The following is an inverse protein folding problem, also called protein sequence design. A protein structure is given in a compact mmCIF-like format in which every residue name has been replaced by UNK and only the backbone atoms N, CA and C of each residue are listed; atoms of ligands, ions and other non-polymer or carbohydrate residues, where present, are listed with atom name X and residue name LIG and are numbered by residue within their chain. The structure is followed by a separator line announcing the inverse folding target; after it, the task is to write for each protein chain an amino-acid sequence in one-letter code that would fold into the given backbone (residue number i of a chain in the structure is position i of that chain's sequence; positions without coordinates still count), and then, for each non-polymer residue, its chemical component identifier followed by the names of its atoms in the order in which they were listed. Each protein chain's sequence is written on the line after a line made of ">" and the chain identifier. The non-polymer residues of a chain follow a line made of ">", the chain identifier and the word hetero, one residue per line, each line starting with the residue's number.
data_IF_697443575934
#
_entry.id   IF_697443575934
#
_cell.length_a   1.000
_cell.length_b   1.000
_cell.length_c   1.000
_cell.angle_alpha   90.00
_cell.angle_beta   90.00
_cell.angle_gamma   90.00
#
_symmetry.space_group_name_H-M   'P 1'
#
loop_
_entity.id
_entity.type
_entity.pdbx_description
1 polymer ?
#
# COMPACT_ATOMS: atom_id res chain seq x y z
N UNK A 1 34.83 -2.68 3.80
CA UNK A 1 34.26 -4.22 4.35
C UNK A 1 32.67 -4.13 4.55
N UNK A 2 31.80 -4.51 4.14
CA UNK A 2 30.25 -4.19 4.90
C UNK A 2 30.49 -5.49 5.26
N UNK A 3 30.47 -5.81 6.74
CA UNK A 3 31.21 -6.44 7.59
C UNK A 3 29.11 -7.42 7.67
N UNK A 4 29.39 -8.45 6.98
CA UNK A 4 28.31 -9.71 7.16
C UNK A 4 27.73 -9.61 8.40
N UNK A 5 28.57 -9.89 9.43
CA UNK A 5 27.89 -9.90 11.01
C UNK A 5 27.12 -8.22 11.42
N UNK A 6 27.32 -7.50 10.32
CA UNK A 6 26.05 -6.75 10.26
C UNK A 6 24.88 -6.34 10.61
N UNK A 7 24.71 -7.01 9.44
CA UNK A 7 23.54 -7.67 8.87
C UNK A 7 22.81 -8.26 9.56
N UNK A 8 23.53 -9.56 10.13
CA UNK A 8 23.04 -10.42 11.08
C UNK A 8 23.01 -10.45 12.69
N UNK A 9 23.75 -9.07 12.88
CA UNK A 9 23.34 -8.02 14.36
C UNK A 9 22.13 -7.40 14.34
N UNK A 10 21.59 -7.03 12.98
CA UNK A 10 20.43 -5.93 12.70
C UNK A 10 19.42 -7.01 12.13
N UNK A 11 19.55 -7.96 12.27
CA UNK A 11 18.13 -8.70 11.31
C UNK A 11 17.04 -8.74 12.62
N UNK A 12 17.33 -8.98 14.08
CA UNK A 12 16.27 -8.90 14.60
C UNK A 12 15.51 -7.26 15.12
N UNK A 13 16.23 -6.40 14.63
CA UNK A 13 15.71 -5.21 15.04
C UNK A 13 14.70 -4.86 13.34
N UNK A 14 14.99 -6.00 12.52
CA UNK A 14 13.86 -5.70 11.29
C UNK A 14 12.41 -6.38 11.72
N UNK A 15 12.63 -6.91 12.41
CA UNK A 15 11.10 -7.33 13.14
C UNK A 15 10.08 -6.43 13.58
N UNK A 16 10.02 -5.28 14.29
CA UNK A 16 9.55 -4.15 13.73
C UNK A 16 8.85 -3.16 12.67
N UNK A 17 9.59 -2.99 11.69
CA UNK A 17 9.34 -2.54 10.02
C UNK A 17 8.49 -3.83 9.36
N UNK A 18 9.00 -5.26 9.86
CA UNK A 18 8.05 -6.17 8.94
C UNK A 18 6.83 -6.18 9.85
N UNK A 19 6.85 -6.31 11.02
CA UNK A 19 5.62 -6.44 11.81
C UNK A 19 4.68 -5.01 10.81
N UNK A 20 4.93 -3.80 10.91
CA UNK A 20 4.15 -2.56 10.51
C UNK A 20 4.01 -2.58 9.45
N UNK A 21 4.90 -3.79 7.97
CA UNK A 21 4.20 -3.73 6.42
C UNK A 21 3.01 -4.20 6.80
N UNK A 22 3.43 -5.91 7.62
CA UNK A 22 1.99 -6.52 7.48
C UNK A 22 0.89 -6.12 8.47
N UNK A 23 0.94 -5.52 9.14
CA UNK A 23 0.06 -4.95 10.09
C UNK A 23 -1.03 -3.43 9.31
N UNK A 24 0.03 -2.88 8.79
CA UNK A 24 -0.33 -1.94 7.69
C UNK A 24 -1.37 -2.25 6.96
N UNK A 25 -0.34 -3.96 6.32
CA UNK A 25 -1.19 -4.15 4.74
C UNK A 25 -2.85 -4.49 4.82
N UNK A 26 -2.83 -5.25 6.66
CA UNK A 26 -4.48 -5.96 7.18
C UNK A 26 -4.97 -4.80 7.09
N UNK A 27 -4.81 -3.45 8.30
CA UNK A 27 -5.55 -2.32 8.17
C UNK A 27 -6.22 -1.85 6.62
N UNK A 28 -5.44 -1.48 5.89
CA UNK A 28 -5.51 -0.87 4.27
C UNK A 28 -6.54 -1.71 3.61
N UNK A 29 -6.38 -3.74 4.03
CA UNK A 29 -7.50 -4.46 2.87
C UNK A 29 -8.92 -3.94 3.93
N UNK A 30 -8.82 -3.90 5.56
CA UNK A 30 -9.80 -4.16 6.45
C UNK A 30 -10.10 -2.45 5.58
N UNK A 31 -9.96 -1.41 5.76
CA UNK A 31 -10.52 0.15 5.74
C UNK A 31 -10.94 -0.40 4.00
N UNK A 32 -10.74 -0.49 3.01
CA UNK A 32 -10.83 -0.91 2.05
C UNK A 32 -12.17 -1.52 1.83
N UNK A 33 -12.18 -2.59 2.44
CA UNK A 33 -13.63 -3.61 2.71
C UNK A 33 -14.82 -2.66 3.29
N UNK A 34 -14.60 -2.01 4.62
CA UNK A 34 -15.49 -1.64 5.34
C UNK A 34 -16.16 -0.17 4.12
N UNK A 35 -15.38 0.66 3.67
CA UNK A 35 -15.91 2.01 2.36
C UNK A 35 -16.44 0.75 1.14
N UNK A 36 -16.11 -0.01 1.14
CA UNK A 36 -16.62 -1.08 -0.39
C UNK A 36 -18.32 -1.44 -0.11
N UNK A 37 -18.65 -1.55 1.47
CA UNK A 37 -19.63 -2.45 2.15
C UNK A 37 -20.72 -1.30 2.35
N UNK A 38 -20.10 0.28 2.75
CA UNK A 38 -21.15 1.26 2.53
C UNK A 38 -21.50 1.70 1.50
N UNK A 39 -20.17 2.12 0.30
CA UNK A 39 -21.32 2.21 -0.93
C UNK A 39 -22.36 1.58 -2.00
N UNK A 40 -22.09 0.09 -1.23
CA UNK A 40 -23.46 -0.82 -1.58
C UNK A 40 -24.44 -0.43 -1.36
N UNK A 41 -24.30 -0.33 0.11
CA UNK A 41 -25.64 -0.17 1.05
C UNK A 41 -26.16 1.22 0.70
N UNK A 42 -25.37 2.41 -0.40
CA UNK A 42 -26.08 3.78 -0.87
C UNK A 42 -26.79 3.52 -2.08
N UNK A 43 -26.46 2.23 -2.82
CA UNK A 43 -27.12 1.69 -4.25
C UNK A 43 -28.40 0.91 -3.61
N UNK A 44 -29.28 0.84 -2.92
CA UNK A 44 -29.85 -0.30 -2.45
C UNK A 44 -30.96 0.60 -1.70
N UNK A 45 -31.68 1.82 -1.82
CA UNK A 45 -32.96 2.15 -1.65
C UNK A 45 -33.97 2.01 -2.79
N UNK A 46 -35.18 0.99 -2.50
CA UNK A 46 -35.72 0.73 -3.59
C UNK A 46 -36.91 2.27 -3.29
N UNK A 47 -37.32 2.49 -4.49
CA UNK A 47 -38.26 3.32 -4.13
C UNK A 47 -39.71 3.18 -4.03
N UNK A 48 -40.07 3.06 -2.25
CA UNK A 48 -41.74 3.03 -1.50
C UNK A 48 -41.90 3.87 -1.03
N UNK A 49 -43.47 4.69 -1.36
CA UNK A 49 -43.92 4.20 -1.60
C UNK A 49 -45.40 5.46 -2.56
N UNK A 50 -46.13 5.02 -3.12
CA UNK A 50 -47.35 5.26 -3.55
C UNK A 50 -48.64 5.19 -2.41
N UNK A 51 -48.96 6.73 -1.76
CA UNK A 51 -50.15 6.58 -1.55
C UNK A 51 -51.06 7.84 -0.66
N UNK A 52 -51.23 8.33 -1.55
CA UNK A 52 -52.82 9.44 -1.79
C UNK A 52 -53.11 10.04 -0.17
N UNK A 53 -52.72 11.42 0.06
CA UNK A 53 -54.12 12.25 0.73
C UNK A 53 -54.30 13.62 -0.03
N UNK A 54 -55.08 13.96 -0.74
CA UNK A 54 -56.26 15.18 -0.43
C UNK A 54 -55.41 16.43 -1.19
N UNK A 55 -56.40 17.01 -2.36
CA UNK A 55 -56.33 18.12 -2.56
C UNK A 55 -56.24 19.72 -2.15
N UNK A 56 -55.54 20.94 -3.13
CA UNK A 56 -55.75 21.98 -3.31
C UNK A 56 -55.42 22.62 -4.07
N UNK A 57 -55.83 22.76 -5.34
CA UNK A 57 -56.24 24.21 -5.82
C UNK A 57 -54.83 25.34 -6.55
N UNK A 58 -54.50 24.88 -7.40
CA UNK A 58 -53.68 26.69 -8.38
C UNK A 58 -54.34 26.68 -9.28
N UNK A 59 -55.41 27.78 -9.80
CA UNK A 59 -55.67 28.43 -10.97
C UNK A 59 -54.70 28.79 -12.49
N UNK A 60 -54.48 29.23 -13.37
CA UNK A 60 -54.50 30.06 -14.17
C UNK A 60 -53.01 30.04 -14.40
N UNK A 61 -52.68 30.07 -15.97
CA UNK A 61 -53.31 30.71 -16.95
C UNK A 61 -52.63 30.77 -18.57
N UNK A 62 -53.38 30.84 -19.51
CA UNK A 62 -52.72 30.84 -21.27
C UNK A 62 -52.62 29.98 -21.84
N UNK A 63 -53.90 29.95 -22.91
CA UNK A 63 -54.15 30.23 -24.39
C UNK A 63 -52.89 30.78 -25.20
N UNK A 64 -52.67 30.31 -25.92
CA UNK A 64 -53.84 29.75 -27.21
C UNK A 64 -52.34 28.90 -28.36
N UNK A 65 -52.84 28.22 -29.28
CA UNK A 65 -53.37 28.15 -30.58
C UNK A 65 -53.92 26.59 -31.39
N UNK A 66 -54.77 27.00 -31.54
CA UNK A 66 -55.27 25.46 -32.54
C UNK A 66 -54.39 25.49 -33.94
N UNK A 67 -55.08 24.86 -34.88
CA UNK A 67 -55.98 23.00 -35.09
C UNK A 67 -55.38 22.26 -35.54
N UNK A 68 -55.67 20.99 -35.32
CA UNK A 68 -55.57 19.30 -36.09
C UNK A 68 -56.40 20.36 -37.59
N UNK A 69 -56.45 19.44 -38.78
CA UNK A 69 -56.85 17.48 -38.55
C UNK A 69 -56.33 16.43 -39.52
N UNK A 70 -56.46 15.30 -39.54
CA UNK A 70 -56.60 14.48 -40.12
C UNK A 70 -56.34 13.66 -41.46
N UNK A 71 -55.89 12.77 -42.05
CA UNK A 71 -56.78 11.82 -43.15
C UNK A 71 -55.69 10.61 -43.55
N UNK A 72 -56.04 9.70 -42.74
CA UNK A 72 -56.43 8.27 -44.01
C UNK A 72 -55.74 7.77 -44.61
N UNK A 73 -55.58 6.70 -45.63
CA UNK A 73 -55.94 5.17 -45.57
C UNK A 73 -55.33 4.00 -45.96
N UNK A 74 -55.40 3.00 -45.85
CA UNK A 74 -55.45 1.75 -46.56
C UNK A 74 -53.82 1.23 -46.79
N UNK A 75 -53.11 -0.33 -47.08
CA UNK A 75 -54.18 -1.33 -47.07
C UNK A 75 -53.83 -2.45 -46.26
N UNK A 76 -54.41 -3.58 -45.90
CA UNK A 76 -54.98 -4.53 -46.25
C UNK A 76 -53.63 -5.87 -46.75
N UNK A 77 -53.66 -6.45 -46.02
CA UNK A 77 -53.99 -8.23 -45.98
C UNK A 77 -52.79 -9.01 -46.10
N UNK A 78 -52.48 -10.25 -45.75
CA UNK A 78 -53.61 -11.30 -45.60
C UNK A 78 -53.06 -12.29 -44.38
N UNK A 79 -53.51 -12.94 -42.99
CA UNK A 79 -53.67 -14.27 -43.19
C UNK A 79 -52.59 -15.41 -43.02
N UNK A 80 -52.28 -16.46 -42.25
CA UNK A 80 -52.86 -17.18 -41.14
C UNK A 80 -52.47 -17.71 -39.85
N UNK A 81 -52.71 -18.36 -38.95
CA UNK A 81 -53.06 -19.90 -38.24
C UNK A 81 -52.17 -19.87 -36.91
N UNK A 82 -53.54 -19.59 -35.94
CA UNK A 82 -53.29 -20.04 -34.71
C UNK A 82 -53.41 -21.60 -34.99
N UNK A 83 -53.25 -22.52 -34.13
CA UNK A 83 -54.02 -22.65 -32.78
C UNK A 83 -52.91 -22.78 -31.07
N UNK A 84 -53.30 -22.51 -30.09
CA UNK A 84 -53.14 -23.14 -29.00
C UNK A 84 -52.02 -24.11 -28.55
N UNK A 85 -51.21 -24.10 -27.62
CA UNK A 85 -50.93 -25.09 -26.86
C UNK A 85 -50.31 -24.90 -25.49
N UNK A 86 -51.10 -25.18 -24.36
CA UNK A 86 -51.24 -24.72 -22.68
C UNK A 86 -49.40 -25.85 -22.38
N UNK A 87 -48.94 -25.38 -22.15
CA UNK A 87 -47.61 -25.87 -21.42
C UNK A 87 -46.94 -25.00 -20.04
N UNK A 88 -47.41 -25.00 -18.32
CA UNK A 88 -46.97 -25.15 -17.30
C UNK A 88 -45.41 -25.61 -17.68
N UNK A 89 -44.33 -24.71 -17.11
CA UNK A 89 -43.47 -24.93 -16.85
C UNK A 89 -42.59 -24.03 -16.41
N UNK A 90 -42.82 -23.85 -14.91
CA UNK A 90 -41.29 -23.33 -14.12
C UNK A 90 -40.47 -22.55 -14.16
N UNK A 91 -40.48 -20.84 -13.74
CA UNK A 91 -39.74 -20.37 -13.47
C UNK A 91 -38.74 -20.91 -12.31
N UNK A 92 -37.42 -21.11 -12.59
CA UNK A 92 -36.55 -21.68 -11.28
C UNK A 92 -35.46 -20.48 -10.98
N UNK A 93 -35.93 -20.18 -9.73
CA UNK A 93 -34.73 -19.60 -8.71
C UNK A 93 -33.60 -19.18 -8.74
N UNK A 94 -32.83 -18.32 -9.87
CA UNK A 94 -31.37 -18.47 -9.93
C UNK A 94 -31.20 -16.71 -8.75
N UNK A 95 -32.23 -15.96 -8.87
CA UNK A 95 -32.05 -14.19 -7.84
C UNK A 95 -31.33 -14.79 -6.49
N UNK A 96 -32.35 -15.67 -5.74
CA UNK A 96 -32.43 -16.19 -4.57
C UNK A 96 -31.12 -16.54 -3.79
N UNK A 97 -30.00 -17.39 -4.27
CA UNK A 97 -28.91 -18.17 -4.40
C UNK A 97 -27.97 -17.17 -4.19
N UNK A 98 -27.86 -16.03 -5.08
CA UNK A 98 -26.63 -15.32 -5.38
C UNK A 98 -27.07 -13.92 -4.31
N UNK A 99 -27.85 -14.03 -3.42
CA UNK A 99 -28.43 -12.99 -2.37
C UNK A 99 -27.69 -13.65 -1.18
N UNK A 100 -28.10 -14.79 -1.05
CA UNK A 100 -27.96 -15.22 0.09
C UNK A 100 -26.18 -15.63 0.27
N UNK A 101 -25.15 -15.93 -0.46
CA UNK A 101 -24.07 -16.01 -0.63
C UNK A 101 -23.68 -14.85 -0.33
N UNK A 102 -23.92 -13.66 -0.46
CA UNK A 102 -23.26 -12.09 -0.96
C UNK A 102 -23.25 -12.07 1.17
N UNK A 103 -24.34 -11.91 1.51
CA UNK A 103 -24.67 -11.93 2.77
C UNK A 103 -23.68 -12.86 3.76
N UNK A 104 -23.66 -13.87 3.30
CA UNK A 104 -22.65 -14.88 4.09
C UNK A 104 -21.35 -14.58 3.87
N UNK A 105 -20.95 -13.94 2.77
CA UNK A 105 -19.25 -13.59 2.77
C UNK A 105 -18.73 -12.17 3.50
N UNK A 106 -20.30 -10.97 3.58
CA UNK A 106 -20.15 -9.97 4.15
C UNK A 106 -20.06 -10.09 5.50
N UNK A 107 -20.63 -11.25 6.38
CA UNK A 107 -20.94 -11.78 7.68
C UNK A 107 -19.40 -11.98 7.83
N UNK A 108 -18.55 -12.79 6.91
CA UNK A 108 -17.41 -13.62 7.17
C UNK A 108 -16.05 -12.30 6.97
N UNK A 109 -16.69 -11.27 6.66
CA UNK A 109 -15.47 -10.22 6.37
C UNK A 109 -15.84 -9.61 7.99
N UNK A 110 -16.73 -9.53 8.45
CA UNK A 110 -17.78 -8.56 10.03
C UNK A 110 -16.58 -9.50 10.82
N UNK A 111 -16.88 -10.40 10.77
CA UNK A 111 -16.15 -11.45 11.85
C UNK A 111 -14.80 -11.32 11.91
N UNK A 112 -13.99 -11.57 10.93
CA UNK A 112 -12.82 -11.39 9.93
C UNK A 112 -12.30 -9.80 11.00
N UNK A 113 -12.77 -9.10 10.31
CA UNK A 113 -12.75 -7.46 10.65
C UNK A 113 -12.75 -7.68 12.75
N UNK A 114 -13.63 -8.14 12.93
CA UNK A 114 -13.61 -7.97 14.81
C UNK A 114 -12.52 -8.93 15.61
N UNK A 115 -12.28 -10.29 14.76
CA UNK A 115 -10.91 -10.67 15.29
C UNK A 115 -9.44 -10.09 15.22
N UNK A 116 -9.53 -9.78 14.03
CA UNK A 116 -8.15 -8.97 13.78
C UNK A 116 -7.96 -7.65 14.46
N UNK A 117 -9.06 -6.67 14.74
CA UNK A 117 -8.81 -5.42 15.01
C UNK A 117 -7.76 -4.85 15.96
N UNK A 118 -7.87 -6.02 17.24
CA UNK A 118 -6.64 -5.98 18.52
C UNK A 118 -5.54 -5.91 17.61
N UNK A 119 -5.15 -6.87 16.84
CA UNK A 119 -3.55 -6.95 16.13
C UNK A 119 -3.61 -4.97 14.93
N UNK A 120 -4.91 -4.63 14.33
CA UNK A 120 -4.58 -3.78 13.26
C UNK A 120 -4.56 -2.82 14.19
N UNK A 121 -4.86 -2.79 15.46
CA UNK A 121 -5.04 -1.39 16.69
C UNK A 121 -3.10 -1.19 16.78
N UNK A 122 -2.60 -2.04 16.60
CA UNK A 122 -1.01 -2.00 16.85
C UNK A 122 -0.21 -1.06 15.34
N UNK A 123 -1.29 -1.08 14.82
CA UNK A 123 -0.42 0.27 13.47
C UNK A 123 0.09 1.24 13.93
N UNK A 124 -0.52 2.00 14.76
CA UNK A 124 0.06 3.49 15.25
C UNK A 124 0.47 3.57 16.30
N UNK A 125 1.13 1.91 17.04
CA UNK A 125 2.29 2.05 18.09
C UNK A 125 3.73 1.49 17.70
N UNK A 126 3.38 0.75 16.89
CA UNK A 126 4.46 0.41 15.51
C UNK A 126 5.02 1.67 14.61
N UNK A 127 3.88 2.25 14.38
CA UNK A 127 4.59 3.80 13.23
C UNK A 127 4.92 4.72 14.17
N UNK A 128 4.79 4.96 15.55
CA UNK A 128 4.98 5.29 16.51
C UNK A 128 6.55 5.25 16.88
N UNK A 129 6.72 3.66 16.76
CA UNK A 129 7.94 3.01 17.10
C UNK A 129 9.32 3.44 16.69
N UNK A 130 8.75 3.19 15.37
CA UNK A 130 9.85 3.36 14.34
C UNK A 130 10.31 4.92 14.05
N UNK A 131 9.55 5.81 14.38
CA UNK A 131 9.09 7.16 13.62
C UNK A 131 9.96 7.77 14.54
N UNK A 132 10.02 7.25 16.23
CA UNK A 132 10.02 7.50 17.20
C UNK A 132 9.49 8.93 17.84
N UNK A 133 8.19 8.45 18.04
CA UNK A 133 7.20 9.79 18.21
C UNK A 133 7.00 10.88 17.75
N UNK A 134 7.31 10.80 16.37
CA UNK A 134 7.57 12.09 15.20
C UNK A 134 6.18 12.25 14.11
N UNK A 135 5.27 12.82 13.95
CA UNK A 135 4.75 12.79 13.21
C UNK A 135 4.60 13.69 12.11
N UNK A 136 5.00 12.93 11.36
CA UNK A 136 4.86 13.80 9.87
C UNK A 136 3.88 14.11 9.23
N UNK A 137 3.18 14.94 9.29
CA UNK A 137 1.84 16.02 8.65
C UNK A 137 2.51 15.89 7.20
N UNK A 138 1.00 14.66 6.69
CA UNK A 138 1.06 14.88 5.03
C UNK A 138 1.03 13.15 4.36
N UNK A 139 1.39 12.00 5.08
CA UNK A 139 1.40 10.52 4.59
C UNK A 139 0.16 9.64 5.27
N UNK A 140 -1.06 10.46 5.12
CA UNK A 140 -2.59 9.69 5.07
C UNK A 140 -2.57 8.30 4.94
N UNK A 141 -1.95 7.70 3.58
CA UNK A 141 -1.90 6.70 3.36
C UNK A 141 -0.52 6.36 2.93
N UNK A 142 0.03 5.61 4.03
CA UNK A 142 1.21 4.75 4.87
C UNK A 142 2.48 4.25 4.67
N UNK A 143 3.06 5.39 4.44
CA UNK A 143 4.72 5.23 4.59
C UNK A 143 5.13 5.72 5.98
N UNK A 144 5.59 4.84 6.90
CA UNK A 144 6.08 5.24 7.98
C UNK A 144 7.62 5.41 7.46
N UNK A 145 7.96 6.12 8.23
CA UNK A 145 9.27 7.37 8.09
C UNK A 145 10.59 6.82 9.01
N UNK A 146 11.67 6.66 9.02
CA UNK A 146 12.89 6.53 9.50
C UNK A 146 14.02 7.40 9.63
N UNK A 147 14.71 7.81 10.47
CA UNK A 147 15.94 8.68 10.43
C UNK A 147 16.87 7.72 10.41
N UNK A 148 18.31 8.26 9.81
CA UNK A 148 19.54 7.85 10.59
C UNK A 148 19.73 6.93 12.04
N UNK A 149 19.95 6.10 12.04
CA UNK A 149 20.23 4.97 13.64
C UNK A 149 18.66 4.17 14.31
N UNK A 150 17.58 4.44 13.13
CA UNK A 150 16.85 3.73 14.00
C UNK A 150 16.56 2.78 14.25
N UNK A 151 17.83 1.81 13.45
CA UNK A 151 18.01 0.01 14.60
C UNK A 151 18.80 0.40 15.63
N UNK A 152 19.37 1.45 15.81
CA UNK A 152 20.30 1.46 17.26
C UNK A 152 19.01 2.04 18.35
N UNK A 153 17.99 2.72 17.67
CA UNK A 153 16.83 2.87 18.77
C UNK A 153 15.71 2.28 18.76
N UNK A 154 15.74 1.23 18.07
CA UNK A 154 15.59 -0.16 18.51
C UNK A 154 15.92 -0.77 19.67
N UNK A 155 16.81 -1.08 19.30
CA UNK A 155 17.89 -1.48 20.83
C UNK A 155 17.48 -0.93 21.88
N UNK A 156 18.26 0.62 21.85
CA UNK A 156 18.14 1.32 22.77
C UNK A 156 16.87 1.36 23.74
N UNK A 157 15.61 1.05 22.74
CA UNK A 157 13.96 0.98 23.88
C UNK A 157 14.35 -0.32 24.17
N UNK A 158 13.90 -1.20 23.48
CA UNK A 158 14.76 -2.44 23.87
C UNK A 158 15.08 -2.70 25.39
N UNK A 159 16.15 -2.16 25.37
CA UNK A 159 16.62 -1.85 26.77
C UNK A 159 16.13 -1.41 27.56
N UNK A 160 15.18 -0.69 27.44
CA UNK A 160 14.52 0.35 28.63
C UNK A 160 15.27 1.60 28.55
N UNK A 161 14.53 2.57 28.77
CA UNK A 161 15.12 3.83 29.40
C UNK A 161 16.41 3.54 30.04
N UNK A 162 17.15 3.54 30.17
CA UNK A 162 18.83 3.41 30.90
C UNK A 162 19.34 5.05 30.81
N UNK A 163 18.02 6.19 31.91
CA UNK A 163 18.50 7.30 31.94
C UNK A 163 19.67 7.78 32.79
N UNK A 164 20.70 7.50 32.54
CA UNK A 164 21.93 8.23 33.69
C UNK A 164 22.66 8.91 32.35
N UNK A 165 22.47 10.35 32.96
CA UNK A 165 23.69 11.14 32.87
C UNK A 165 24.66 10.71 31.55
N UNK A 166 24.51 11.92 31.00
CA UNK A 166 26.05 11.82 30.09
C UNK A 166 27.08 12.20 30.79
N UNK A 167 28.23 11.85 30.63
CA UNK A 167 29.23 12.63 30.36
C UNK A 167 29.80 12.86 28.68
N UNK A 168 30.57 13.89 28.72
CA UNK A 168 31.02 14.60 27.45
C UNK A 168 32.21 14.58 26.99
N UNK A 169 32.29 13.10 26.21
CA UNK A 169 33.07 12.48 25.29
C UNK A 169 32.79 11.43 24.45
N UNK A 170 32.91 11.36 22.98
CA UNK A 170 32.58 10.70 22.40
C UNK A 170 34.21 9.24 22.05
N UNK A 171 33.79 8.45 22.82
CA UNK A 171 34.29 7.82 23.22
C UNK A 171 33.46 6.47 22.00
N UNK A 172 34.53 6.27 20.93
CA UNK A 172 34.16 5.12 19.98
C UNK A 172 34.07 3.47 20.51
N UNK A 173 34.34 3.48 21.93
CA UNK A 173 34.07 1.97 22.41
C UNK A 173 33.28 1.50 22.93
N UNK A 174 31.70 1.78 23.04
CA UNK A 174 30.88 1.85 23.42
C UNK A 174 29.70 0.95 22.44
N UNK A 175 30.15 1.34 21.20
CA UNK A 175 29.47 0.59 20.07
C UNK A 175 29.55 -0.91 19.76
N UNK A 176 30.89 -1.42 19.97
CA UNK A 176 31.40 -2.93 19.68
C UNK A 176 30.62 -4.12 20.41
N UNK A 177 30.15 -3.76 21.62
CA UNK A 177 29.71 -5.38 22.38
C UNK A 177 28.56 -4.69 22.89
N UNK A 178 27.60 -4.30 22.00
CA UNK A 178 25.72 -5.46 22.28
C UNK A 178 25.67 -6.67 21.90
N UNK A 179 26.05 -7.70 22.09
CA UNK A 179 25.47 -8.82 21.80
C UNK A 179 24.34 -9.58 22.36
N UNK A 180 23.63 -9.98 21.67
CA UNK A 180 22.57 -11.49 21.69
C UNK A 180 21.55 -10.79 23.06
N UNK A 181 22.14 -10.40 24.68
CA UNK A 181 21.25 -10.84 25.53
C UNK A 181 20.16 -9.64 26.05
N UNK A 182 19.73 -8.48 24.93
CA UNK A 182 19.13 -7.65 25.53
C UNK A 182 17.50 -8.07 25.01
N UNK A 183 17.00 -7.72 26.15
CA UNK A 183 15.68 -8.49 26.46
C UNK A 183 14.55 -7.51 24.86
N UNK A 184 13.56 -8.94 24.78
CA UNK A 184 13.00 -9.00 23.49
C UNK A 184 12.10 -7.33 23.66
N UNK A 185 11.69 -6.57 22.76
CA UNK A 185 11.33 -5.36 23.03
C UNK A 185 9.76 -5.70 23.07
N UNK A 186 9.28 -5.40 24.25
CA UNK A 186 7.90 -5.53 24.66
C UNK A 186 6.69 -5.18 23.69
N UNK A 187 6.74 -4.42 23.20
CA UNK A 187 5.89 -3.88 21.68
C UNK A 187 5.70 -5.13 20.47
N UNK A 188 7.16 -5.33 20.59
CA UNK A 188 7.56 -6.31 19.01
C UNK A 188 7.18 -8.03 19.63
N UNK A 189 7.50 -8.55 21.06
CA UNK A 189 7.26 -9.17 21.48
C UNK A 189 5.49 -9.46 21.43
N UNK A 190 4.94 -8.36 21.88
CA UNK A 190 3.10 -8.30 21.76
C UNK A 190 2.06 -8.39 20.48
N UNK A 191 2.91 -7.94 19.35
CA UNK A 191 3.12 -7.83 18.08
C UNK A 191 3.09 -9.11 17.72
N UNK A 192 4.49 -9.72 17.89
CA UNK A 192 4.88 -11.42 17.67
C UNK A 192 3.58 -11.87 18.12
N UNK A 193 3.19 -12.03 19.48
CA UNK A 193 1.82 -13.18 20.12
C UNK A 193 0.55 -12.67 19.27
N UNK A 194 0.93 -11.57 18.68
CA UNK A 194 -1.22 -11.15 18.25
C UNK A 194 -1.17 -11.97 16.87
N UNK A 195 0.44 -11.67 15.97
CA UNK A 195 0.49 -11.98 14.49
C UNK A 195 0.50 -13.86 15.09
N UNK A 196 0.88 -14.70 15.34
CA UNK A 196 0.81 -16.34 15.95
C UNK A 196 -0.87 -16.34 16.08
N UNK A 197 -1.34 -15.58 16.90
CA UNK A 197 -2.70 -16.07 17.42
C UNK A 197 -3.84 -16.11 16.26
N UNK A 198 -3.25 -14.64 15.56
CA UNK A 198 -4.45 -14.19 14.60
C UNK A 198 -4.03 -15.27 12.81
N UNK A 199 -2.77 -15.52 12.90
CA UNK A 199 -2.40 -16.57 11.60
C UNK A 199 -3.21 -17.21 10.66
N UNK A 200 -4.65 -17.96 11.09
CA UNK A 200 -5.46 -18.19 10.59
C UNK A 200 -6.40 -17.56 10.22
N UNK A 201 -6.95 -16.48 10.46
CA UNK A 201 -7.54 -15.40 10.10
C UNK A 201 -6.74 -14.18 8.72
N UNK A 202 -5.81 -14.10 9.22
CA UNK A 202 -4.86 -13.35 8.40
C UNK A 202 -4.95 -14.46 6.86
N UNK A 203 -4.77 -15.41 6.86
CA UNK A 203 -4.92 -16.72 5.91
C UNK A 203 -6.23 -16.35 5.28
N UNK A 204 -7.52 -16.62 6.29
CA UNK A 204 -8.65 -16.60 5.61
C UNK A 204 -8.99 -15.06 5.08
N UNK A 205 -8.47 -13.90 5.62
CA UNK A 205 -8.82 -12.85 5.07
C UNK A 205 -8.29 -12.41 3.87
N UNK A 206 -6.59 -13.35 3.16
CA UNK A 206 -6.06 -13.11 2.53
C UNK A 206 -7.13 -14.14 1.28
N UNK A 207 -6.71 -14.88 1.67
CA UNK A 207 -7.59 -16.19 0.73
C UNK A 207 -8.99 -15.86 0.48
N UNK A 208 -9.92 -14.53 1.00
CA UNK A 208 -11.00 -14.29 0.96
C UNK A 208 -11.61 -14.04 -0.85
N UNK A 209 -12.65 -14.27 -0.56
CA UNK A 209 -13.10 -14.38 -2.21
C UNK A 209 -13.30 -12.96 -2.79
N UNK A 210 -13.95 -12.34 -2.00
CA UNK A 210 -13.79 -10.71 -1.85
C UNK A 210 -12.65 -9.77 -2.57
N UNK A 211 -12.21 -10.43 -1.30
CA UNK A 211 -10.63 -10.09 -1.11
C UNK A 211 -9.80 -9.62 -3.09
N UNK A 212 -9.70 -11.27 -3.23
CA UNK A 212 -9.48 -11.58 -4.07
C UNK A 212 -9.53 -10.76 -5.44
N UNK A 213 -11.65 -10.84 -5.17
CA UNK A 213 -11.99 -10.08 -6.44
C UNK A 213 -11.49 -8.69 -6.51
N UNK A 214 -11.45 -7.98 -5.44
CA UNK A 214 -11.27 -6.93 -5.47
C UNK A 214 -9.92 -6.04 -6.31
N UNK A 215 -8.62 -7.55 -5.53
CA UNK A 215 -7.49 -6.98 -6.25
C UNK A 215 -7.74 -7.64 -7.90
N UNK A 216 -8.00 -8.24 -8.44
CA UNK A 216 -8.40 -8.73 -9.98
C UNK A 216 -9.33 -7.65 -10.17
N UNK A 217 -10.20 -6.60 -10.05
CA UNK A 217 -10.99 -5.30 -10.63
C UNK A 217 -9.95 -4.39 -10.11
N UNK A 218 -8.67 -4.20 -9.35
CA UNK A 218 -8.35 -3.09 -8.82
C UNK A 218 -8.45 -2.09 -8.29
N UNK A 219 -9.87 -2.82 -7.33
CA UNK A 219 -10.31 -1.72 -6.46
C UNK A 219 -9.67 -1.98 -5.14
N UNK A 220 -9.25 -3.21 -5.10
CA UNK A 220 -7.99 -3.20 -4.01
C UNK A 220 -6.18 -3.16 -4.53
N UNK A 221 -5.62 -1.99 -4.18
CA UNK A 221 -4.92 -1.83 -5.04
C UNK A 221 -3.51 -2.03 -3.41
N UNK A 222 -2.77 -2.69 -3.80
CA UNK A 222 -1.60 -3.74 -2.64
C UNK A 222 -0.35 -3.29 -3.50
N UNK A 223 0.71 -2.86 -2.45
CA UNK A 223 1.91 -2.41 -2.38
C UNK A 223 2.33 -3.79 -2.40
N UNK A 224 3.87 -4.16 -3.09
CA UNK A 224 4.34 -5.18 -3.51
C UNK A 224 4.82 -5.82 -1.75
N UNK A 225 5.25 -5.25 -1.31
CA UNK A 225 5.79 -5.76 0.03
C UNK A 225 4.35 -6.78 1.13
N UNK A 226 2.79 -5.76 0.50
CA UNK A 226 1.58 -6.49 1.44
C UNK A 226 1.90 -7.92 0.98
N UNK A 227 1.70 -7.89 -0.59
CA UNK A 227 1.51 -9.24 -1.36
C UNK A 227 2.73 -10.25 -0.97
N UNK A 228 3.94 -9.60 -0.66
CA UNK A 228 5.35 -10.52 -0.53
C UNK A 228 4.80 -11.16 0.96
N UNK A 229 4.48 -10.35 1.80
CA UNK A 229 4.39 -10.73 3.81
C UNK A 229 2.94 -11.74 3.50
N UNK A 230 1.95 -11.29 3.08
CA UNK A 230 0.67 -11.95 3.15
C UNK A 230 0.70 -13.60 2.89
N UNK A 231 1.46 -13.92 1.47
CA UNK A 231 1.92 -14.88 1.01
C UNK A 231 2.91 -15.80 2.10
N UNK A 232 3.29 -15.21 2.84
CA UNK A 232 4.57 -15.62 3.66
C UNK A 232 4.12 -15.86 5.48
N UNK A 233 2.56 -15.39 5.62
CA UNK A 233 2.34 -15.29 6.88
C UNK A 233 2.86 -16.04 8.07
N UNK A 234 2.55 -17.49 7.72
CA UNK A 234 2.79 -18.43 8.97
C UNK A 234 5.04 -18.78 9.16
N UNK A 235 5.19 -18.20 7.95
CA UNK A 235 6.86 -17.98 8.37
C UNK A 235 7.15 -16.74 9.41
N UNK A 236 6.28 -15.48 8.89
CA UNK A 236 6.36 -14.13 9.90
C UNK A 236 6.02 -14.07 10.77
N UNK A 237 4.65 -14.69 11.27
CA UNK A 237 3.81 -15.07 12.50
C UNK A 237 4.50 -16.51 13.69
N UNK A 238 5.69 -16.91 12.79
CA UNK A 238 5.96 -18.52 13.76
C UNK A 238 6.86 -17.60 15.09
N UNK A 239 6.45 -17.98 16.20
CA UNK A 239 7.22 -17.50 17.35
C UNK A 239 8.88 -17.15 17.74
N UNK A 240 9.30 -18.17 16.62
CA UNK A 240 10.95 -18.16 16.51
C UNK A 240 11.23 -17.01 15.12
N UNK A 241 10.27 -16.66 14.99
CA UNK A 241 10.27 -15.67 13.62
C UNK A 241 12.13 -15.06 13.69
N UNK A 242 13.16 -15.29 13.05
CA UNK A 242 13.56 -14.94 12.23
C UNK A 242 13.75 -13.65 11.10
N UNK A 243 14.02 -12.03 11.23
CA UNK A 243 13.90 -11.90 9.08
C UNK A 243 15.05 -12.31 8.45
N UNK A 244 14.24 -12.88 7.32
CA UNK A 244 15.53 -13.42 6.01
C UNK A 244 16.26 -12.11 5.60
N UNK A 245 17.30 -12.25 4.48
CA UNK A 245 17.77 -11.25 3.68
C UNK A 245 16.34 -11.29 2.97
N UNK A 246 15.55 -11.88 2.21
CA UNK A 246 14.39 -11.45 1.50
C UNK A 246 13.64 -10.61 2.08
N UNK A 247 13.05 -11.02 3.15
CA UNK A 247 12.03 -10.21 3.99
C UNK A 247 12.65 -8.94 4.30
N UNK A 248 13.80 -8.36 4.40
CA UNK A 248 14.58 -7.06 4.96
C UNK A 248 14.51 -6.24 3.09
N UNK A 249 14.79 -6.89 2.17
CA UNK A 249 14.78 -6.28 0.85
C UNK A 249 13.35 -6.25 0.39
N UNK A 250 12.27 -6.75 0.95
CA UNK A 250 10.95 -6.52 0.45
C UNK A 250 10.50 -5.32 1.73
N UNK A 251 10.96 -5.39 3.05
CA UNK A 251 10.36 -4.67 3.71
C UNK A 251 10.59 -2.69 3.73
N UNK A 252 9.19 -2.39 3.45
CA UNK A 252 8.93 -1.05 2.92
C UNK A 252 9.51 -0.05 4.33
N UNK A 253 10.45 0.83 4.08
CA UNK A 253 10.52 2.18 4.94
C UNK A 253 10.85 3.11 4.05
N UNK A 254 10.33 4.42 4.71
CA UNK A 254 10.56 5.39 3.95
C UNK A 254 11.84 6.29 4.66
N UNK A 255 12.97 6.90 4.09
CA UNK A 255 13.90 7.32 4.13
C UNK A 255 13.67 8.79 4.39
N UNK A 256 14.09 9.14 6.11
CA UNK A 256 13.62 11.07 6.20
C UNK A 256 14.71 11.63 5.65
N UNK A 257 15.17 12.31 5.08
CA UNK A 257 16.18 13.78 5.12
C UNK A 257 17.29 12.21 4.00
N UNK A 258 18.48 12.79 5.04
CA UNK A 258 20.03 12.03 4.21
C UNK A 258 20.68 10.71 5.20
N UNK A 259 20.85 9.68 4.56
CA UNK A 259 21.48 8.65 5.56
C UNK A 259 22.55 8.72 4.51
N UNK A 260 23.50 8.41 6.10
CA UNK A 260 24.90 8.25 4.99
C UNK A 260 26.05 7.02 5.42
N UNK A 261 26.58 6.44 4.24
CA UNK A 261 27.24 5.47 4.43
C UNK A 261 28.55 5.71 4.13
N UNK A 262 29.46 5.00 5.07
CA UNK A 262 31.11 4.88 4.62
C UNK A 262 31.19 4.01 5.09
N UNK A 263 31.79 3.37 3.41
CA UNK A 263 32.42 2.06 3.71
C UNK A 263 33.72 1.81 2.47
N UNK A 264 34.70 0.90 2.88
CA UNK A 264 35.48 0.57 1.77
C UNK A 264 35.69 -0.36 1.18
N UNK A 265 35.67 -0.45 -0.20
CA UNK A 265 35.55 -1.24 -1.16
C UNK A 265 37.04 -1.23 -1.91
N UNK A 266 37.37 -2.65 -2.14
CA UNK A 266 38.27 -2.84 -2.87
C UNK A 266 38.07 -3.17 -4.38
N UNK A 267 38.75 -2.24 -4.87
CA UNK A 267 38.70 -1.91 -6.43
C UNK A 267 40.27 -2.66 -7.16
N UNK A 268 40.71 -3.56 -7.90
CA UNK A 268 41.76 -3.42 -8.57
C UNK A 268 42.92 -3.59 -7.57
N UNK A 269 42.31 -4.12 -6.53
CA UNK A 269 43.73 -4.68 -5.43
C UNK A 269 43.61 -3.18 -4.56
N UNK A 270 43.06 -2.19 -4.60
CA UNK A 270 43.49 -1.01 -3.60
C UNK A 270 41.88 -0.81 -3.16
N UNK A 271 42.30 -0.01 -1.91
CA UNK A 271 41.42 0.04 -0.95
C UNK A 271 40.71 1.46 -1.15
N UNK A 272 39.29 1.58 -1.72
CA UNK A 272 38.55 3.08 -1.99
C UNK A 272 37.43 3.32 -1.12
N UNK A 273 37.70 4.21 -0.14
CA UNK A 273 36.59 4.43 0.69
C UNK A 273 35.60 5.32 0.05
N UNK A 274 34.06 4.89 -0.24
CA UNK A 274 32.91 5.23 -0.17
C UNK A 274 32.51 5.90 0.11
N UNK A 275 31.95 7.09 -0.10
CA UNK A 275 30.43 8.02 0.93
C UNK A 275 29.89 8.07 0.15
N UNK A 276 28.62 7.15 0.65
CA UNK A 276 27.27 6.79 -0.46
C UNK A 276 26.00 7.60 0.88
N UNK A 277 25.65 8.24 -0.11
CA UNK A 277 24.07 9.26 0.44
C UNK A 277 22.97 8.54 -0.57
N UNK A 278 22.40 7.82 1.04
CA UNK A 278 20.85 8.09 0.16
C UNK A 278 19.78 8.97 0.92
N UNK A 279 18.85 9.51 -0.11
CA UNK A 279 18.45 10.59 0.09
C UNK A 279 16.36 10.67 -0.09
N UNK A 280 15.98 11.04 0.18
CA UNK A 280 14.61 10.82 0.04
C UNK A 280 14.27 11.15 -1.33
N UNK A 281 13.20 10.41 -1.77
CA UNK A 281 12.98 10.97 -3.27
C UNK A 281 11.98 11.46 -3.72
N UNK A 282 10.98 11.38 -2.44
CA UNK A 282 9.78 12.18 -2.66
C UNK A 282 9.86 13.62 -2.48
N UNK A 283 8.92 14.20 -3.43
CA UNK A 283 8.79 15.62 -4.20
C UNK A 283 9.49 17.18 -2.81
N UNK A 284 8.59 16.43 -1.53
CA UNK A 284 8.35 17.43 -0.37
C UNK A 284 10.35 17.78 0.01
N UNK A 285 11.09 16.44 -0.37
CA UNK A 285 12.30 15.92 -0.01
C UNK A 285 13.59 16.35 -0.54
N UNK A 286 13.33 17.06 -2.11
CA UNK A 286 14.18 17.20 -3.15
C UNK A 286 14.93 18.11 -2.94
N UNK A 287 14.30 19.20 -2.08
CA UNK A 287 15.39 20.45 -2.01
C UNK A 287 16.35 20.13 -0.89
N UNK A 288 16.14 18.99 -0.21
CA UNK A 288 17.57 18.48 0.37
C UNK A 288 19.06 18.11 -0.17
N UNK A 289 18.66 17.74 -1.07
CA UNK A 289 19.63 17.31 -1.61
C UNK A 289 20.96 18.20 -2.66
N UNK A 290 20.72 19.13 -2.84
CA UNK A 290 21.47 20.77 -3.42
C UNK A 290 23.09 20.32 -2.29
N UNK A 291 22.87 20.37 -0.96
CA UNK A 291 24.16 20.63 -0.66
C UNK A 291 24.92 19.07 -0.73
N UNK A 292 24.29 18.27 -1.26
CA UNK A 292 25.42 17.21 -1.68
C UNK A 292 25.56 16.80 -2.93
N UNK A 293 25.46 18.03 -3.94
CA UNK A 293 25.79 17.63 -5.33
C UNK A 293 27.61 18.48 -5.84
N UNK A 294 27.93 19.34 -4.93
CA UNK A 294 28.98 19.99 -5.04
C UNK A 294 30.22 19.04 -5.42
N UNK A 295 30.50 18.00 -4.48
CA UNK A 295 31.66 17.08 -4.20
C UNK A 295 31.17 15.57 -4.94
N UNK A 296 29.61 15.50 -5.50
CA UNK A 296 29.31 14.24 -6.23
C UNK A 296 30.47 13.35 -7.25
N UNK A 297 30.60 12.77 -6.74
CA UNK A 297 31.38 11.80 -8.03
C UNK A 297 30.74 11.27 -8.73
N UNK A 298 29.46 10.98 -8.29
CA UNK A 298 28.62 9.77 -9.31
C UNK A 298 27.27 10.15 -8.94
N UNK A 299 26.24 9.96 -9.78
CA UNK A 299 24.80 9.79 -9.52
C UNK A 299 24.08 8.66 -9.56
N UNK A 300 23.75 7.81 -8.83
CA UNK A 300 23.19 6.40 -9.35
C UNK A 300 21.51 6.71 -9.13
N UNK A 301 20.80 7.01 -10.60
CA UNK A 301 19.24 6.94 -9.78
C UNK A 301 18.63 6.01 -10.65
N UNK A 302 17.54 5.47 -10.01
CA UNK A 302 16.54 4.20 -9.75
C UNK A 302 15.84 4.74 -10.17
N UNK A 303 15.08 4.67 -11.51
CA UNK A 303 13.84 5.04 -12.05
C UNK A 303 12.98 3.40 -11.78
N UNK A 304 11.88 3.27 -11.22
CA UNK A 304 11.10 2.13 -11.02
C UNK A 304 9.92 1.92 -12.58
N UNK A 305 10.84 1.12 -13.23
CA UNK A 305 9.88 0.66 -14.63
C UNK A 305 8.62 0.13 -14.57
N UNK A 306 8.37 -0.83 -13.54
CA UNK A 306 6.92 -1.41 -13.82
C UNK A 306 5.99 -0.57 -12.99
N UNK A 307 6.54 1.44 -13.10
CA UNK A 307 5.15 2.13 -11.71
C UNK A 307 4.36 2.44 -13.16
N UNK A 308 3.96 2.52 -14.59
CA UNK A 308 3.81 2.88 -15.81
C UNK A 308 2.14 2.65 -15.43
N UNK A 309 1.39 2.17 -14.17
CA UNK A 309 0.56 2.07 -14.14
C UNK A 309 -0.52 2.44 -12.73
N UNK A 310 1.03 3.50 -12.50
CA UNK A 310 0.68 4.04 -11.45
C UNK A 310 0.78 5.68 -10.84
N UNK A 311 0.28 6.02 -9.97
CA UNK A 311 0.36 7.60 -9.55
C UNK A 311 1.00 8.37 -8.27
N UNK A 312 1.29 9.33 -8.41
CA UNK A 312 2.46 9.50 -6.87
C UNK A 312 1.03 9.54 -5.70
N UNK A 313 1.91 9.53 -4.89
CA UNK A 313 0.49 9.63 -3.55
C UNK A 313 0.77 11.13 -2.97
N UNK A 314 1.69 12.01 -3.72
CA UNK A 314 1.37 13.57 -2.92
C UNK A 314 0.55 14.00 -4.18
N UNK A 315 0.81 13.23 -5.00
CA UNK A 315 -0.11 14.35 -6.08
C UNK A 315 -0.27 13.09 -7.39
N UNK A 316 -1.81 12.11 -7.02
CA UNK A 316 -2.30 11.82 -7.99
C UNK A 316 -2.77 11.89 -9.73
N UNK A 317 -2.41 12.79 -9.87
CA UNK A 317 -2.51 13.51 -11.25
C UNK A 317 -1.54 13.06 -12.21
N UNK A 318 -0.07 12.89 -11.28
CA UNK A 318 1.16 12.69 -11.95
C UNK A 318 1.51 11.14 -12.17
N UNK A 319 1.48 10.42 -12.88
CA UNK A 319 2.14 9.21 -13.39
C UNK A 319 3.55 9.40 -12.92
N UNK A 320 4.14 8.09 -12.18
CA UNK A 320 4.97 7.59 -11.34
C UNK A 320 6.21 7.45 -12.20
N UNK A 321 6.16 6.95 -13.89
CA UNK A 321 7.50 7.58 -14.52
C UNK A 321 7.31 8.36 -15.34
N UNK A 322 6.48 9.54 -15.54
CA UNK A 322 6.25 10.71 -15.87
C UNK A 322 7.21 11.85 -15.21
N UNK A 323 7.04 11.65 -13.44
CA UNK A 323 7.73 12.37 -12.65
C UNK A 323 9.06 12.00 -12.73
N UNK A 324 9.50 10.38 -12.47
CA UNK A 324 11.04 9.82 -13.11
C UNK A 324 11.49 10.55 -14.24
N UNK A 325 11.10 10.09 -15.31
CA UNK A 325 11.56 11.29 -16.77
C UNK A 325 11.31 12.85 -15.80
N UNK A 326 10.73 13.37 -15.40
CA UNK A 326 10.94 14.96 -15.43
C UNK A 326 11.99 15.14 -14.93
N UNK A 327 12.05 14.22 -13.63
CA UNK A 327 13.11 14.55 -12.27
C UNK A 327 14.39 14.23 -13.09
N UNK A 328 14.86 13.10 -13.84
CA UNK A 328 16.09 12.93 -14.58
C UNK A 328 16.50 13.97 -15.34
N UNK A 329 15.31 14.54 -16.22
CA UNK A 329 15.78 15.47 -17.15
C UNK A 329 16.29 16.57 -16.16
N UNK A 330 15.78 17.28 -15.27
CA UNK A 330 15.82 18.17 -14.39
C UNK A 330 17.73 17.73 -14.07
N UNK A 331 17.81 16.15 -13.12
CA UNK A 331 19.50 16.19 -12.77
C UNK A 331 20.09 16.35 -14.13
N UNK A 332 19.95 15.76 -15.35
CA UNK A 332 20.88 15.88 -16.56
C UNK A 332 21.18 17.09 -17.18
N UNK A 333 19.98 18.16 -16.79
CA UNK A 333 20.05 19.93 -17.32
C UNK A 333 20.61 20.33 -16.26
N UNK A 334 20.64 20.40 -14.90
CA UNK A 334 21.88 21.02 -13.79
C UNK A 334 23.48 21.51 -14.14
N UNK A 335 23.42 22.52 -13.73
CA UNK A 335 25.34 22.71 -14.37
C UNK A 335 25.92 22.25 -13.65
N UNK A 336 25.37 22.35 -11.91
CA UNK A 336 26.41 21.82 -10.73
C UNK A 336 26.33 20.30 -10.92
N UNK A 337 25.98 19.54 -11.66
CA UNK A 337 25.99 17.96 -11.88
C UNK A 337 26.69 17.84 -13.32
N UNK A 338 27.70 18.55 -13.98
CA UNK A 338 27.95 18.78 -15.27
C UNK A 338 29.23 17.47 -15.20
N UNK A 339 30.38 17.69 -14.19
CA UNK A 339 31.22 16.73 -14.16
C UNK A 339 30.72 15.55 -13.56
N UNK A 340 29.51 15.15 -12.92
CA UNK A 340 29.30 14.49 -12.50
C UNK A 340 28.86 13.10 -13.14
N UNK A 341 29.29 11.79 -12.80
CA UNK A 341 28.76 10.75 -13.72
C UNK A 341 27.25 10.24 -12.78
N UNK A 342 26.60 10.04 -14.40
CA UNK A 342 25.03 9.48 -14.18
C UNK A 342 25.32 8.50 -13.98
N UNK A 343 24.65 7.30 -13.70
CA UNK A 343 24.34 5.69 -13.42
C UNK A 343 22.93 5.49 -13.30
N UNK A 344 22.03 5.41 -14.52
CA UNK A 344 20.53 5.07 -14.42
C UNK A 344 20.61 3.34 -13.98
N UNK A 345 19.60 3.07 -13.22
CA UNK A 345 18.95 1.65 -12.65
C UNK A 345 17.70 1.42 -13.23
N UNK A 346 17.64 0.72 -14.55
CA UNK A 346 16.05 0.61 -14.34
C UNK A 346 15.51 -0.35 -13.75
N UNK A 347 14.63 0.07 -12.39
CA UNK A 347 14.66 -0.96 -11.32
C UNK A 347 13.09 -1.96 -11.61
N UNK A 348 12.99 -2.88 -10.59
CA UNK A 348 11.59 -3.65 -11.04
C UNK A 348 11.24 -4.01 -12.24
N UNK A 349 12.05 -4.43 -12.58
CA UNK A 349 12.18 -5.42 -14.26
C UNK A 349 11.62 -6.33 -14.37
N UNK A 350 11.39 -7.23 -13.40
CA UNK A 350 10.61 -8.62 -12.87
C UNK A 350 8.99 -8.11 -13.02
N UNK A 351 8.85 -7.15 -11.91
CA UNK A 351 7.42 -6.72 -12.20
C UNK A 351 6.50 -6.07 -13.22
N UNK A 352 7.47 -5.36 -13.94
CA UNK A 352 7.78 -4.83 -15.37
C UNK A 352 6.99 -5.90 -16.16
N UNK A 353 7.91 -7.44 -15.94
CA UNK A 353 7.43 -8.34 -16.43
C UNK A 353 6.21 -9.39 -16.34
N UNK A 354 6.00 -9.13 -15.09
CA UNK A 354 5.25 -9.98 -14.30
C UNK A 354 3.74 -9.01 -14.97
N UNK A 355 3.84 -7.75 -14.96
CA UNK A 355 2.66 -6.72 -15.06
C UNK A 355 2.52 -7.15 -17.08
N UNK A 356 3.15 -7.03 -17.76
CA UNK A 356 2.90 -7.63 -19.35
C UNK A 356 2.41 -8.58 -19.45
N UNK A 357 2.93 -9.74 -18.91
CA UNK A 357 2.23 -11.49 -19.00
C UNK A 357 1.07 -11.14 -18.27
N UNK A 358 0.64 -10.14 -17.64
CA UNK A 358 -0.95 -10.14 -17.17
C UNK A 358 -1.83 -9.56 -18.32
N UNK A 359 -1.24 -9.09 -19.07
CA UNK A 359 -1.49 -8.34 -20.31
C UNK A 359 -2.01 -6.44 -20.12
N UNK A 360 -1.04 -6.09 -19.40
CA UNK A 360 -1.33 -4.50 -19.05
C UNK A 360 -0.44 -4.24 -20.04
N UNK A 361 -1.23 -2.80 -20.95
CA UNK A 361 -0.51 -2.11 -21.87
C UNK A 361 0.11 -1.08 -21.23
N UNK A 362 1.35 -0.68 -21.87
CA UNK A 362 2.09 1.15 -21.45
C UNK A 362 0.55 1.88 -22.56
N UNK A 363 0.31 2.69 -21.89
CA UNK A 363 -0.73 3.84 -22.47
C UNK A 363 0.48 4.66 -23.22
N UNK A 364 0.59 5.20 -24.08
CA UNK A 364 1.13 6.32 -24.58
C UNK A 364 0.88 8.04 -24.21
#
# INVERSE_FOLDING_TARGET
>A
MYKPNSLDQERLSWRTVIYFNVVHSLKHILDTLEAWDDVLDDDIDPPEDAQSVSAKKAKLNGIADQPSPSTSLMDAAALQGSPSSLGHSVANGSSNHSVRSKDAGALQIANLRSRLSILVGMDTQLADRLSGGINVSGSGKGGVFVRSGWQARTIENALGKIKQKRPSTPDKKFRESLSSDAPPDALVAEVARLLESCEEDIHELWSHPTVKGMIAKRRLKLDEWSEFFLRHISRVASPDYVPSTDDILHARIQTMGVAEHIFDVNIHGKSVTWHLFDVGGARGQRHSWVPYFDDANAIIFVAPVSAFDQYLEEDPRTNRIDDSLQLFTQICSNALLKSVHLVLFLNKTDLLRAKLDKGLKVRK
#
